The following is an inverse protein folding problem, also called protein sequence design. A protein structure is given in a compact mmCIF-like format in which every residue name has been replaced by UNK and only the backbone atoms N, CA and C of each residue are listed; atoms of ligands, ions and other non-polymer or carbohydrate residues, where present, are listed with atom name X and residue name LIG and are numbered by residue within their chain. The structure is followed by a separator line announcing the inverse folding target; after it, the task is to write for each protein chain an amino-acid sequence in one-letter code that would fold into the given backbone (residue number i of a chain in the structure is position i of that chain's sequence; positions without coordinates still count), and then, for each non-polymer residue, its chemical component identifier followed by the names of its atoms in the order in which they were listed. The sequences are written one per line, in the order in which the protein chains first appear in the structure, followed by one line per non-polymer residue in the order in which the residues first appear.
data_IF_408076754380
#
_entry.id   IF_408076754380
#
_cell.length_a   1.000
_cell.length_b   1.000
_cell.length_c   1.000
_cell.angle_alpha   90.00
_cell.angle_beta   90.00
_cell.angle_gamma   90.00
#
_symmetry.space_group_name_H-M   'P 1'
#
loop_
_entity.id
_entity.type
_entity.pdbx_description
1 polymer ?
#
# COMPACT_ATOMS: atom_id res chain seq x y z
N UNK A 1 -5.57 113.40 -77.10
CA UNK A 1 -5.32 111.61 -77.52
C UNK A 1 -4.51 111.18 -77.12
N UNK A 2 -3.10 111.36 -76.86
CA UNK A 2 -2.39 111.12 -76.30
C UNK A 2 -2.41 110.42 -74.56
N UNK A 3 -3.16 110.63 -73.73
CA UNK A 3 -3.60 110.37 -71.97
C UNK A 3 -4.24 109.06 -72.17
N UNK A 4 -5.29 108.97 -73.05
CA UNK A 4 -6.44 107.63 -73.53
C UNK A 4 -5.37 106.48 -74.27
N UNK A 5 -4.27 106.77 -75.02
CA UNK A 5 -3.21 105.60 -75.27
C UNK A 5 -2.49 105.13 -74.32
N UNK A 6 -2.25 105.66 -73.16
CA UNK A 6 -1.37 105.32 -71.87
C UNK A 6 -1.89 104.81 -71.10
N UNK A 7 -3.12 105.01 -71.03
CA UNK A 7 -4.13 104.70 -69.76
C UNK A 7 -4.16 102.92 -70.27
N UNK A 8 -4.97 103.08 -71.80
CA UNK A 8 -4.65 101.18 -72.92
C UNK A 8 -3.49 100.79 -72.41
N UNK A 9 -2.48 100.99 -72.85
CA UNK A 9 -1.36 100.60 -72.68
C UNK A 9 -1.12 99.71 -71.17
N UNK A 10 -0.86 100.55 -70.40
CA UNK A 10 -0.82 100.33 -68.82
C UNK A 10 -2.42 99.03 -68.65
N UNK A 11 -3.77 99.43 -69.03
CA UNK A 11 -4.51 98.35 -68.56
C UNK A 11 -4.21 96.91 -69.07
N UNK A 12 -3.42 96.89 -70.41
CA UNK A 12 -3.20 95.63 -71.29
C UNK A 12 -2.02 95.03 -70.10
N UNK A 13 -0.90 96.04 -69.88
CA UNK A 13 0.22 95.04 -68.92
C UNK A 13 -0.34 95.00 -67.84
N UNK A 14 -1.02 95.06 -67.16
CA UNK A 14 -1.75 94.82 -65.55
C UNK A 14 -2.67 93.32 -66.04
N UNK A 15 -3.18 93.30 -67.50
CA UNK A 15 -4.19 92.48 -67.69
C UNK A 15 -3.42 91.21 -67.70
N UNK A 16 -2.38 91.40 -68.57
CA UNK A 16 -0.70 90.10 -68.88
C UNK A 16 -0.74 89.93 -67.34
N UNK A 17 -0.14 90.55 -66.53
CA UNK A 17 0.01 90.54 -64.91
C UNK A 17 -0.68 89.59 -64.27
N UNK A 18 -2.22 89.96 -64.75
CA UNK A 18 -3.16 89.25 -63.91
C UNK A 18 -3.53 88.09 -64.64
N UNK A 19 -3.51 87.26 -65.73
CA UNK A 19 -2.92 86.36 -66.58
C UNK A 19 -1.87 85.65 -66.14
N UNK A 20 -0.70 86.08 -66.02
CA UNK A 20 0.55 85.29 -65.64
C UNK A 20 0.39 84.82 -63.91
N UNK A 21 -0.32 85.72 -63.20
CA UNK A 21 -0.61 85.41 -61.94
C UNK A 21 -1.90 84.27 -62.08
N UNK A 22 -2.91 84.34 -62.36
CA UNK A 22 -3.49 83.04 -62.46
C UNK A 22 -3.24 81.65 -63.11
N UNK A 23 -2.22 81.59 -63.95
CA UNK A 23 -1.21 80.48 -64.27
C UNK A 23 -0.47 80.21 -63.20
N UNK A 24 0.18 81.43 -62.72
CA UNK A 24 0.71 80.87 -61.25
C UNK A 24 -0.02 80.39 -60.36
N UNK A 25 -1.20 80.65 -59.84
CA UNK A 25 -1.66 79.90 -58.99
C UNK A 25 -2.35 78.94 -59.74
N UNK A 26 -2.71 78.50 -61.00
CA UNK A 26 -3.23 77.28 -61.20
C UNK A 26 -2.20 76.35 -60.94
N UNK A 27 -0.78 76.77 -61.38
CA UNK A 27 0.12 75.46 -61.14
C UNK A 27 0.54 74.97 -59.85
N UNK A 28 0.34 76.29 -58.91
CA UNK A 28 0.63 75.92 -57.57
C UNK A 28 -0.27 75.24 -57.05
N UNK A 29 -1.48 75.30 -57.46
CA UNK A 29 -3.02 74.27 -56.72
C UNK A 29 -2.76 72.76 -57.52
N UNK A 30 -2.09 72.77 -58.71
CA UNK A 30 -2.03 71.74 -59.56
C UNK A 30 -1.05 70.71 -58.65
N UNK A 31 0.37 71.53 -58.19
CA UNK A 31 1.69 71.06 -57.51
C UNK A 31 0.77 70.69 -55.60
N UNK A 32 0.02 71.43 -55.30
CA UNK A 32 -0.30 70.89 -54.48
C UNK A 32 -1.06 69.79 -54.54
N UNK A 33 -2.19 69.24 -55.03
CA UNK A 33 -2.75 68.36 -54.93
C UNK A 33 -2.02 67.04 -55.45
N UNK A 34 -1.02 67.27 -56.34
CA UNK A 34 0.40 66.17 -57.11
C UNK A 34 1.32 66.12 -55.43
N UNK A 35 1.67 67.11 -54.51
CA UNK A 35 2.07 66.85 -53.23
C UNK A 35 1.40 65.90 -52.69
N UNK A 36 0.05 65.83 -52.27
CA UNK A 36 -0.69 65.55 -51.27
C UNK A 36 -1.24 64.24 -52.01
N UNK A 37 -1.05 64.26 -53.05
CA UNK A 37 -1.16 62.44 -53.72
C UNK A 37 -0.24 61.48 -53.52
N UNK A 38 1.37 62.21 -53.73
CA UNK A 38 2.59 61.84 -53.40
C UNK A 38 2.89 61.31 -51.46
N UNK A 39 1.90 62.32 -51.17
CA UNK A 39 2.10 61.92 -49.24
C UNK A 39 1.56 61.27 -49.29
N UNK A 40 0.19 60.85 -49.73
CA UNK A 40 -0.82 59.80 -49.50
C UNK A 40 0.03 58.63 -49.88
N UNK A 41 0.62 58.28 -51.14
CA UNK A 41 0.88 57.35 -51.35
C UNK A 41 2.45 56.59 -50.91
N UNK A 42 3.38 57.30 -50.58
CA UNK A 42 4.27 57.45 -49.07
C UNK A 42 3.31 56.78 -47.65
N UNK A 43 2.57 57.74 -47.70
CA UNK A 43 2.11 57.13 -46.14
C UNK A 43 1.26 55.88 -46.09
N UNK A 44 0.76 55.38 -47.35
CA UNK A 44 0.72 53.82 -47.48
C UNK A 44 1.17 52.89 -47.78
N UNK A 45 2.31 53.39 -48.18
CA UNK A 45 3.23 52.72 -48.70
C UNK A 45 4.57 52.18 -47.26
N UNK A 46 4.58 53.69 -46.62
CA UNK A 46 5.03 53.06 -44.97
C UNK A 46 4.47 52.58 -44.35
N UNK A 47 3.27 52.44 -44.12
CA UNK A 47 1.80 51.69 -43.37
C UNK A 47 2.16 50.39 -43.72
N UNK A 48 2.24 50.02 -44.81
CA UNK A 48 2.08 48.59 -45.19
C UNK A 48 3.62 47.92 -45.16
N UNK A 49 4.32 48.50 -45.26
CA UNK A 49 5.77 48.13 -45.09
C UNK A 49 5.83 47.79 -43.39
N UNK A 50 5.43 48.90 -42.60
CA UNK A 50 5.35 48.91 -40.68
C UNK A 50 4.33 47.62 -40.46
N UNK A 51 3.33 47.43 -40.61
CA UNK A 51 2.48 46.49 -40.53
C UNK A 51 3.26 44.94 -40.97
N UNK A 52 3.98 44.76 -42.15
CA UNK A 52 4.55 43.52 -42.47
C UNK A 52 5.65 42.91 -41.63
N UNK A 53 6.22 44.27 -41.28
CA UNK A 53 7.50 44.09 -40.50
C UNK A 53 7.02 43.80 -39.18
N UNK A 54 5.98 44.45 -38.80
CA UNK A 54 5.47 43.98 -36.84
C UNK A 54 4.91 42.77 -36.86
N UNK A 55 4.01 42.11 -38.27
CA UNK A 55 3.99 40.63 -38.30
C UNK A 55 4.70 39.76 -38.26
N UNK A 56 5.81 40.05 -38.79
CA UNK A 56 7.22 39.16 -38.58
C UNK A 56 7.69 39.06 -37.81
N UNK A 57 8.20 40.04 -37.19
CA UNK A 57 8.16 40.33 -35.61
C UNK A 57 7.45 39.55 -34.75
N UNK A 58 6.23 39.05 -34.65
CA UNK A 58 5.15 39.43 -33.44
C UNK A 58 4.95 37.65 -34.03
N UNK A 59 5.13 37.16 -35.12
CA UNK A 59 5.27 35.98 -35.19
C UNK A 59 6.52 35.06 -35.08
N UNK A 60 7.70 35.69 -35.40
CA UNK A 60 9.05 35.01 -34.62
C UNK A 60 8.84 35.24 -32.96
N UNK A 61 8.87 36.07 -32.31
CA UNK A 61 8.48 36.41 -31.12
C UNK A 61 6.90 35.39 -30.62
N UNK A 62 6.22 34.98 -31.39
CA UNK A 62 5.33 33.74 -31.09
C UNK A 62 5.83 32.56 -31.24
N UNK A 63 6.59 32.37 -32.11
CA UNK A 63 7.01 31.08 -32.58
C UNK A 63 7.92 30.89 -31.19
N UNK A 64 8.78 31.72 -30.59
CA UNK A 64 9.92 31.29 -29.66
C UNK A 64 9.15 31.49 -28.38
N UNK A 65 8.39 32.35 -28.10
CA UNK A 65 7.06 32.35 -26.93
C UNK A 65 6.68 30.58 -26.62
N UNK A 66 5.81 29.96 -27.91
CA UNK A 66 5.41 28.74 -27.63
C UNK A 66 6.41 27.71 -27.52
N UNK A 67 7.78 27.79 -27.84
CA UNK A 67 8.67 26.87 -28.13
C UNK A 67 9.44 26.71 -27.17
N UNK A 68 9.43 28.16 -26.23
CA UNK A 68 9.99 27.61 -24.84
C UNK A 68 9.01 27.50 -23.91
N UNK A 69 7.51 27.74 -23.76
CA UNK A 69 6.61 26.87 -23.30
C UNK A 69 6.08 25.71 -23.16
N UNK A 70 6.25 25.23 -24.60
CA UNK A 70 6.01 23.50 -24.99
C UNK A 70 7.18 22.89 -24.21
N UNK A 71 8.62 23.70 -24.42
CA UNK A 71 9.81 23.13 -23.96
C UNK A 71 9.73 22.99 -22.14
N UNK A 72 9.18 24.10 -21.58
CA UNK A 72 9.12 24.00 -19.79
C UNK A 72 7.99 23.16 -19.60
N UNK A 73 6.93 23.16 -20.38
CA UNK A 73 5.88 22.15 -20.07
C UNK A 73 6.24 20.84 -20.11
N UNK A 74 6.69 20.61 -21.30
CA UNK A 74 7.00 19.09 -21.61
C UNK A 74 8.36 18.53 -20.24
N UNK A 75 9.09 19.59 -19.75
CA UNK A 75 10.15 19.12 -18.86
C UNK A 75 9.36 18.89 -17.31
N UNK A 76 8.26 19.84 -17.07
CA UNK A 76 7.25 19.86 -16.03
C UNK A 76 6.24 18.36 -15.96
N UNK A 77 5.70 18.09 -17.22
CA UNK A 77 5.08 16.42 -17.82
C UNK A 77 6.13 15.45 -17.11
N UNK A 78 6.97 15.68 -17.56
CA UNK A 78 7.74 14.48 -17.52
C UNK A 78 8.74 14.22 -16.06
N UNK A 79 8.66 15.66 -15.34
CA UNK A 79 9.47 15.79 -13.82
C UNK A 79 7.69 14.99 -12.73
N UNK A 80 6.64 15.56 -12.97
CA UNK A 80 5.40 14.98 -12.79
C UNK A 80 5.12 13.79 -12.82
N UNK A 81 5.52 13.09 -13.97
CA UNK A 81 5.00 11.45 -13.96
C UNK A 81 5.86 10.71 -13.26
N UNK A 82 7.53 10.75 -13.47
CA UNK A 82 8.37 10.66 -12.63
C UNK A 82 8.07 10.50 -11.18
N UNK A 83 7.17 11.38 -11.03
CA UNK A 83 7.00 11.50 -9.30
C UNK A 83 5.71 10.64 -8.88
N UNK A 84 4.87 10.56 -9.49
CA UNK A 84 3.62 9.59 -9.78
C UNK A 84 3.99 7.79 -9.87
N UNK A 85 4.85 8.04 -10.51
CA UNK A 85 5.70 6.45 -10.41
C UNK A 85 6.35 6.25 -9.55
N UNK A 86 7.11 7.12 -8.73
CA UNK A 86 7.68 7.12 -7.58
C UNK A 86 6.64 6.52 -6.49
N UNK A 87 5.66 8.11 -6.38
CA UNK A 87 4.48 7.42 -5.23
C UNK A 87 3.94 5.78 -5.49
N UNK A 88 3.52 5.76 -6.21
CA UNK A 88 3.06 4.37 -7.09
C UNK A 88 3.81 3.04 -6.63
N UNK A 89 4.87 3.32 -7.21
CA UNK A 89 6.25 2.23 -6.60
C UNK A 89 6.29 2.18 -4.91
N UNK A 90 6.53 3.20 -4.17
CA UNK A 90 6.56 3.33 -2.69
C UNK A 90 4.98 2.86 -2.11
N UNK A 91 4.19 2.75 -2.88
CA UNK A 91 2.77 1.97 -2.31
C UNK A 91 2.43 1.11 -2.37
N UNK A 92 3.18 0.58 -3.73
CA UNK A 92 3.52 -1.09 -3.91
C UNK A 92 4.34 -1.66 -3.25
N UNK A 93 5.56 -0.80 -2.80
CA UNK A 93 6.74 -1.80 -1.70
C UNK A 93 6.16 -1.51 -0.13
N UNK A 94 4.97 -0.25 0.27
CA UNK A 94 4.60 -0.76 1.52
C UNK A 94 3.63 -1.64 1.79
N UNK A 95 2.73 -1.69 0.55
CA UNK A 95 1.93 -3.05 0.75
C UNK A 95 2.59 -4.31 0.55
N UNK A 96 3.95 -4.59 -0.41
CA UNK A 96 4.35 -5.94 -0.10
C UNK A 96 5.32 -6.15 0.87
N UNK A 97 5.81 -5.20 1.42
CA UNK A 97 6.06 -5.03 3.15
C UNK A 97 5.00 -5.28 4.18
N UNK A 98 3.32 -4.68 4.31
CA UNK A 98 2.90 -5.42 4.78
C UNK A 98 2.34 -6.39 5.04
N UNK A 99 2.22 -6.85 3.91
CA UNK A 99 2.16 -7.94 3.44
C UNK A 99 2.80 -9.75 4.09
N UNK A 100 4.29 -9.13 3.76
CA UNK A 100 5.08 -10.11 4.28
C UNK A 100 5.47 -10.13 5.70
N UNK A 101 5.12 -8.60 6.07
CA UNK A 101 5.17 -8.80 7.74
C UNK A 101 4.02 -9.48 8.69
N UNK A 102 2.79 -9.33 7.62
CA UNK A 102 1.24 -10.30 8.03
C UNK A 102 1.88 -11.71 8.28
N UNK A 103 2.53 -12.39 6.72
CA UNK A 103 2.73 -13.44 6.84
C UNK A 103 3.84 -13.91 7.85
N UNK A 104 5.30 -13.18 8.50
CA UNK A 104 6.11 -13.59 9.18
C UNK A 104 5.17 -13.40 10.65
N UNK A 105 4.13 -12.82 10.96
CA UNK A 105 3.25 -12.91 11.79
C UNK A 105 2.39 -13.68 12.01
N UNK A 106 2.28 -14.27 10.78
CA UNK A 106 1.48 -15.80 10.99
C UNK A 106 2.02 -16.79 11.30
N UNK A 107 3.30 -16.96 10.83
CA UNK A 107 4.37 -18.20 10.92
C UNK A 107 4.49 -18.43 12.39
N UNK A 108 4.99 -17.03 13.14
CA UNK A 108 5.54 -16.70 14.48
C UNK A 108 4.30 -17.30 15.04
N UNK A 109 3.01 -17.22 14.86
CA UNK A 109 1.72 -17.00 15.79
C UNK A 109 1.71 -19.03 15.75
N UNK A 110 1.39 -19.42 14.29
CA UNK A 110 1.40 -21.11 14.31
C UNK A 110 2.29 -21.85 14.98
N UNK A 111 4.37 -21.26 14.82
CA UNK A 111 5.38 -22.12 15.44
C UNK A 111 4.29 -21.95 16.70
N UNK A 112 4.00 -20.87 17.67
CA UNK A 112 3.86 -20.67 18.83
C UNK A 112 2.76 -22.02 19.33
N UNK A 113 1.73 -21.52 18.51
CA UNK A 113 0.82 -22.46 18.49
C UNK A 113 1.04 -24.03 18.74
N UNK A 114 1.96 -24.48 17.63
CA UNK A 114 2.50 -25.89 17.79
C UNK A 114 3.36 -26.29 18.71
N UNK A 115 4.39 -25.67 19.72
CA UNK A 115 4.62 -25.64 20.54
C UNK A 115 3.91 -25.56 21.72
N UNK A 116 2.70 -24.57 21.99
CA UNK A 116 1.97 -25.18 23.00
C UNK A 116 1.30 -26.18 22.95
N UNK A 117 0.46 -26.87 21.97
CA UNK A 117 -0.29 -28.12 21.65
C UNK A 117 0.60 -29.01 21.85
N UNK A 118 1.93 -29.04 21.47
CA UNK A 118 2.99 -30.21 22.09
C UNK A 118 3.32 -30.08 23.74
N UNK A 119 3.34 -28.98 24.30
CA UNK A 119 3.86 -28.95 25.85
C UNK A 119 2.21 -29.56 26.51
N UNK A 120 1.24 -28.77 26.15
CA UNK A 120 -0.06 -29.57 26.26
C UNK A 120 0.02 -31.20 26.43
N UNK A 121 0.24 -31.20 24.98
CA UNK A 121 -0.23 -33.03 24.88
C UNK A 121 1.03 -33.95 26.00
N UNK A 122 2.27 -33.00 26.36
CA UNK A 122 3.28 -33.67 27.00
C UNK A 122 2.56 -33.79 28.51
N UNK A 123 1.77 -32.58 29.14
CA UNK A 123 1.17 -32.29 30.11
C UNK A 123 0.08 -33.53 30.49
N UNK A 124 -0.45 -33.55 29.56
CA UNK A 124 -1.64 -34.62 29.53
C UNK A 124 -1.21 -35.97 29.51
N UNK A 125 -0.55 -36.35 28.90
CA UNK A 125 0.69 -37.57 28.71
C UNK A 125 1.03 -37.71 30.15
N UNK A 126 2.07 -37.43 30.63
CA UNK A 126 2.62 -36.96 32.09
C UNK A 126 1.52 -37.37 32.86
N UNK A 127 0.25 -36.50 32.83
CA UNK A 127 -0.89 -36.62 33.75
C UNK A 127 -1.69 -38.17 33.94
N UNK A 128 -2.07 -38.49 32.90
CA UNK A 128 -2.68 -39.60 32.21
C UNK A 128 -1.58 -41.23 33.04
N UNK A 129 0.03 -40.78 32.84
CA UNK A 129 0.80 -42.05 33.62
C UNK A 129 0.91 -41.90 35.09
N UNK A 130 0.65 -40.59 35.49
CA UNK A 130 0.35 -40.71 37.05
C UNK A 130 -1.05 -41.31 37.44
N UNK A 131 -2.16 -40.93 36.47
CA UNK A 131 -3.08 -41.52 36.89
C UNK A 131 -3.32 -43.39 36.76
N UNK A 132 -2.66 -43.45 35.52
CA UNK A 132 -2.60 -45.06 35.14
C UNK A 132 -1.75 -45.78 36.57
N UNK A 133 -0.72 -44.94 36.92
CA UNK A 133 -0.20 -45.14 38.02
C UNK A 133 -0.48 -45.85 39.65
N UNK A 134 -1.21 -44.36 39.85
CA UNK A 134 -2.03 -44.52 41.23
C UNK A 134 -3.30 -45.39 40.94
N UNK A 135 -3.75 -46.21 39.99
CA UNK A 135 -4.62 -47.15 39.26
C UNK A 135 -4.58 -48.36 39.79
N UNK A 136 -2.89 -48.43 39.18
CA UNK A 136 -2.25 -49.53 39.47
C UNK A 136 -1.81 -50.43 40.83
N UNK A 137 -1.59 -49.16 41.45
CA UNK A 137 -1.26 -49.20 43.03
C UNK A 137 -2.66 -49.26 43.87
N UNK A 138 -3.21 -48.96 43.49
CA UNK A 138 -4.82 -49.37 44.25
C UNK A 138 -5.00 -50.87 43.85
N UNK A 139 -5.10 -51.22 42.54
CA UNK A 139 -5.44 -52.71 42.19
C UNK A 139 -4.51 -53.50 43.16
N UNK A 140 -2.82 -53.32 43.48
CA UNK A 140 -2.09 -54.27 43.64
C UNK A 140 -2.37 -54.42 45.60
N UNK A 141 -2.82 -53.23 45.82
CA UNK A 141 -3.69 -52.98 46.83
C UNK A 141 -4.58 -53.92 47.62
N UNK A 142 -4.86 -53.69 46.49
CA UNK A 142 -6.77 -54.58 46.62
C UNK A 142 -6.43 -56.45 46.79
N UNK A 143 -5.66 -56.46 45.56
CA UNK A 143 -5.15 -58.04 45.02
C UNK A 143 -4.39 -58.31 46.78
N UNK A 144 -3.55 -57.59 47.17
CA UNK A 144 -2.97 -57.85 48.71
C UNK A 144 -3.64 -58.10 49.70
N UNK A 145 -4.73 -57.02 49.67
CA UNK A 145 -6.10 -56.89 50.86
C UNK A 145 -6.68 -58.50 50.77
N UNK A 146 -7.42 -59.13 49.17
CA UNK A 146 -8.04 -60.22 48.86
C UNK A 146 -6.80 -61.20 49.48
N UNK A 147 -5.97 -61.79 48.94
CA UNK A 147 -4.48 -62.60 49.53
C UNK A 147 -4.59 -62.57 51.16
N UNK A 148 -4.24 -61.81 51.43
CA UNK A 148 -4.13 -61.40 53.13
C UNK A 148 -5.80 -61.86 53.75
N UNK A 149 -7.05 -61.70 52.90
CA UNK A 149 -8.44 -62.21 53.66
C UNK A 149 -8.13 -63.90 53.29
N UNK A 150 -8.10 -64.73 51.77
CA UNK A 150 -8.12 -65.73 51.69
C UNK A 150 -6.95 -66.20 53.33
N UNK A 151 -6.04 -65.82 53.12
CA UNK A 151 -4.95 -66.86 53.98
C UNK A 151 -5.72 -66.56 54.80
N UNK A 152 -6.20 -65.54 55.90
CA UNK A 152 -6.77 -65.60 57.23
C UNK A 152 -8.06 -66.49 57.31
N UNK A 153 -8.56 -66.66 56.53
CA UNK A 153 -10.06 -67.64 56.72
C UNK A 153 -9.58 -68.85 55.98
N UNK A 154 -8.58 -69.12 55.45
CA UNK A 154 -7.71 -70.76 55.51
C UNK A 154 -6.88 -71.19 56.66
N UNK A 155 -6.40 -70.05 57.66
CA UNK A 155 -5.65 -70.15 58.45
C UNK A 155 -6.89 -70.63 59.79
N UNK A 156 -7.58 -69.76 59.78
CA UNK A 156 -9.23 -69.86 60.78
C UNK A 156 -9.67 -71.43 60.54
N UNK A 157 -9.95 -71.48 59.12
CA UNK A 157 -10.23 -72.93 58.98
C UNK A 157 -9.43 -74.24 59.25
N UNK A 158 -8.32 -74.05 59.64
CA UNK A 158 -6.79 -74.73 59.82
C UNK A 158 -7.11 -74.84 61.50
N UNK A 159 -7.19 -73.89 62.25
CA UNK A 159 -7.62 -73.55 63.33
C UNK A 159 -8.65 -74.29 63.90
N UNK A 160 -9.90 -73.97 63.21
CA UNK A 160 -11.16 -75.16 63.31
C UNK A 160 -10.87 -76.64 63.19
N UNK A 161 -10.19 -77.11 62.24
CA UNK A 161 -10.33 -78.62 61.85
C UNK A 161 -8.79 -79.05 63.71
N UNK A 162 -7.72 -78.40 63.37
CA UNK A 162 -6.86 -78.91 64.75
C UNK A 162 -7.94 -78.75 66.14
N UNK A 163 -8.31 -77.93 66.26
CA UNK A 163 -9.41 -77.83 67.48
C UNK A 163 -10.48 -78.51 67.43
N UNK A 164 -10.73 -78.96 66.84
CA UNK A 164 -12.03 -80.58 66.33
C UNK A 164 -10.91 -81.71 66.59
N UNK A 165 -10.06 -82.28 65.82
CA UNK A 165 -9.01 -83.18 65.98
C UNK A 165 -9.00 -83.42 67.85
N UNK A 166 -8.28 -81.70 68.45
CA UNK A 166 -7.60 -81.80 69.88
C UNK A 166 -9.26 -82.05 71.18
N UNK A 167 -9.86 -81.65 70.53
CA UNK A 167 -11.97 -82.08 71.08
C UNK A 167 -11.93 -83.29 70.61
N UNK A 168 -11.27 -84.37 69.87
CA UNK A 168 -11.89 -85.55 69.78
C UNK A 168 -13.56 -85.35 69.39
N UNK A 169 -13.97 -83.93 68.53
CA UNK A 169 -15.24 -84.33 68.18
C UNK A 169 -15.25 -85.31 66.78
N UNK A 170 -16.22 -85.44 66.10
CA UNK A 170 -16.40 -86.52 64.76
C UNK A 170 -15.46 -88.34 64.97
N UNK A 171 -14.82 -88.61 65.52
CA UNK A 171 -14.02 -89.53 66.10
C UNK A 171 -12.95 -89.37 65.65
N UNK A 172 -12.24 -88.17 65.57
CA UNK A 172 -10.51 -87.70 64.82
C UNK A 172 -9.92 -88.36 66.13
N UNK A 173 -10.33 -89.14 67.44
CA UNK A 173 -9.15 -89.12 68.03
C UNK A 173 -8.88 -90.81 68.19
N UNK A 174 -7.46 -90.92 67.35
CA UNK A 174 -7.09 -92.19 67.14
C UNK A 174 -7.25 -93.41 68.43
N UNK A 175 -7.63 -94.10 68.04
CA UNK A 175 -7.74 -94.60 69.12
C UNK A 175 -6.43 -95.95 69.96
N UNK A 176 -5.48 -95.09 70.50
CA UNK A 176 -4.34 -95.85 71.25
C UNK A 176 -4.57 -97.12 71.79
N UNK A 177 -4.31 -98.05 71.22
CA UNK A 177 -4.38 -99.88 72.04
C UNK A 177 -3.24 -99.91 73.05
N UNK A 178 -3.22 -99.11 74.03
CA UNK A 178 -2.22 -99.78 75.04
C UNK A 178 -2.00 -101.17 75.30
N UNK A 179 -1.31 -101.76 74.65
CA UNK A 179 -1.38 -102.66 75.56
C UNK A 179 -0.67 -102.90 77.05
N UNK A 180 -0.88 -102.76 78.12
CA UNK A 180 -0.50 -102.71 79.08
C UNK A 180 -0.24 -104.11 79.62
N UNK A 181 0.69 -104.89 79.00
CA UNK A 181 1.55 -106.16 79.70
C UNK A 181 1.63 -106.33 81.33
N UNK A 182 1.62 -107.11 81.76
CA UNK A 182 1.79 -107.96 83.25
C UNK A 182 1.24 -106.77 84.37
N UNK A 183 0.30 -108.22 85.05
CA UNK A 183 0.91 -109.30 85.94
C UNK A 183 0.13 -110.38 86.81
N UNK A 184 -0.48 -111.53 86.39
CA UNK A 184 -0.14 -112.06 87.87
C UNK A 184 -0.29 -112.57 89.15
N UNK A 185 -1.18 -112.92 89.46
CA UNK A 185 -1.89 -114.22 90.26
C UNK A 185 -3.05 -114.95 89.85
#
# INVERSE_FOLDING_TARGET
SSRHKKKSKSKKEVERLAEIERQRRQKEAEQKIIEEEASKRIELLVKKRVEEELLKRKSEIEAEVNFRVESAKKKMEAEMMLELEKRREKVREEEQKREVCFEEEKQKREELEQILSENNKKIQEAQRRLAEERLAIIEEQRQMDEERQKLRKEQEKRVKEEQKMILGKNNSRPKLSFSVRSGVS
#
